data_IF_410699409395
#
_entry.id   IF_410699409395
#
_cell.length_a   1.000
_cell.length_b   1.000
_cell.length_c   1.000
_cell.angle_alpha   90.00
_cell.angle_beta   90.00
_cell.angle_gamma   90.00
#
_symmetry.space_group_name_H-M   'P 1'
#
loop_
_entity.id
_entity.type
_entity.pdbx_description
1 polymer ?
#
# COMPACT_ATOMS: atom_id res chain seq x y z
N UNK A 1 60.08 -44.41 -60.60
CA UNK A 1 58.54 -44.62 -60.40
C UNK A 1 57.83 -44.56 -59.02
N UNK A 2 57.69 -44.29 -58.06
CA UNK A 2 56.41 -44.94 -57.23
C UNK A 2 56.94 -45.51 -56.06
N UNK A 3 56.79 -45.68 -54.62
CA UNK A 3 54.97 -44.67 -54.20
C UNK A 3 55.77 -44.46 -52.56
N UNK A 4 55.47 -43.75 -52.26
CA UNK A 4 55.44 -43.08 -50.65
C UNK A 4 54.26 -43.21 -49.65
N UNK A 5 54.66 -44.39 -48.90
CA UNK A 5 53.62 -44.48 -48.05
C UNK A 5 53.71 -43.47 -46.36
N UNK A 6 53.32 -42.75 -45.82
CA UNK A 6 53.54 -41.93 -44.86
C UNK A 6 52.23 -42.36 -44.20
N UNK A 7 52.26 -42.71 -43.17
CA UNK A 7 51.56 -42.95 -41.91
C UNK A 7 51.80 -41.96 -41.10
N UNK A 8 50.98 -40.93 -40.73
CA UNK A 8 50.83 -40.03 -39.79
C UNK A 8 50.02 -40.27 -38.41
N UNK A 9 51.18 -40.16 -37.22
CA UNK A 9 50.71 -40.41 -35.91
C UNK A 9 50.15 -38.94 -35.95
N UNK A 10 48.68 -39.32 -35.17
CA UNK A 10 47.58 -38.90 -34.34
C UNK A 10 48.17 -37.99 -32.96
N UNK A 11 48.10 -36.25 -33.23
CA UNK A 11 48.71 -35.70 -32.13
C UNK A 11 47.83 -35.68 -31.19
N UNK A 12 48.54 -36.34 -29.54
CA UNK A 12 47.55 -36.57 -28.39
C UNK A 12 47.38 -35.03 -27.84
N UNK A 13 45.98 -34.91 -27.32
CA UNK A 13 45.43 -33.62 -26.87
C UNK A 13 45.47 -33.96 -25.63
N UNK A 14 47.09 -33.52 -25.31
CA UNK A 14 47.47 -33.02 -23.64
C UNK A 14 47.49 -31.51 -23.39
N UNK A 15 46.27 -31.55 -22.89
CA UNK A 15 46.04 -29.85 -23.29
C UNK A 15 47.01 -29.46 -21.95
N UNK A 16 48.35 -28.92 -21.52
CA UNK A 16 49.26 -28.47 -20.68
C UNK A 16 48.17 -27.42 -19.86
N UNK A 17 48.04 -27.67 -18.61
CA UNK A 17 47.84 -26.66 -18.10
C UNK A 17 48.41 -25.84 -17.56
N UNK A 18 47.57 -24.39 -17.82
CA UNK A 18 47.91 -22.93 -17.84
C UNK A 18 47.98 -22.82 -16.35
N UNK A 19 49.29 -22.50 -16.09
CA UNK A 19 49.53 -21.61 -14.76
C UNK A 19 48.30 -20.82 -13.53
N UNK A 20 47.85 -21.26 -12.78
CA UNK A 20 47.36 -20.62 -11.91
C UNK A 20 47.56 -19.46 -11.26
N UNK A 21 47.48 -18.38 -12.17
CA UNK A 21 48.04 -17.00 -11.28
C UNK A 21 46.34 -15.99 -12.10
N UNK A 22 45.24 -16.37 -12.39
CA UNK A 22 44.74 -15.18 -12.85
C UNK A 22 43.01 -16.09 -12.78
N UNK A 23 43.05 -16.46 -12.03
CA UNK A 23 41.88 -17.10 -11.50
C UNK A 23 41.39 -16.46 -9.84
N UNK A 24 41.81 -15.24 -9.30
CA UNK A 24 41.81 -14.98 -8.24
C UNK A 24 41.04 -13.36 -7.83
N UNK A 25 40.54 -13.06 -9.39
CA UNK A 25 40.02 -11.68 -9.51
C UNK A 25 38.17 -11.42 -9.71
N UNK A 26 37.82 -13.00 -9.92
CA UNK A 26 36.67 -12.90 -10.01
C UNK A 26 35.99 -13.86 -8.85
N UNK A 27 36.38 -13.93 -7.48
CA UNK A 27 35.74 -14.46 -6.38
C UNK A 27 34.93 -13.46 -5.32
N UNK A 28 34.82 -12.31 -5.98
CA UNK A 28 34.40 -10.89 -5.05
C UNK A 28 32.77 -10.87 -4.47
N UNK A 29 32.19 -11.82 -5.08
CA UNK A 29 31.02 -12.16 -4.18
C UNK A 29 31.02 -13.04 -3.07
N UNK A 30 31.57 -12.42 -2.01
CA UNK A 30 32.00 -13.82 -0.95
C UNK A 30 30.01 -13.83 -0.68
N UNK A 31 29.90 -15.02 -1.14
CA UNK A 31 28.38 -15.70 -0.51
C UNK A 31 28.15 -15.56 0.91
N UNK A 32 27.79 -14.10 1.22
CA UNK A 32 27.19 -13.77 2.90
C UNK A 32 26.78 -15.20 3.56
N UNK A 33 27.59 -15.36 4.56
CA UNK A 33 27.50 -16.47 5.40
C UNK A 33 25.74 -16.72 5.24
N UNK A 34 24.73 -17.97 4.83
CA UNK A 34 23.61 -18.34 5.21
C UNK A 34 23.08 -18.06 6.33
N UNK A 35 24.01 -18.12 7.43
CA UNK A 35 23.49 -17.88 8.89
C UNK A 35 23.79 -16.09 8.83
N UNK A 36 24.33 -15.75 8.88
CA UNK A 36 24.27 -13.96 8.21
C UNK A 36 22.88 -13.35 8.11
N UNK A 37 22.30 -14.01 7.07
CA UNK A 37 21.18 -13.77 6.09
C UNK A 37 20.02 -14.03 6.92
N UNK A 38 20.57 -15.62 7.47
CA UNK A 38 19.25 -15.96 8.67
C UNK A 38 18.65 -14.83 9.73
N UNK A 39 20.06 -14.62 10.22
CA UNK A 39 19.83 -13.83 11.40
C UNK A 39 19.39 -12.32 11.11
N UNK A 40 19.58 -12.10 10.29
CA UNK A 40 18.79 -10.41 9.05
C UNK A 40 17.68 -10.68 9.28
N UNK A 41 17.21 -11.66 8.59
CA UNK A 41 15.99 -11.73 8.22
C UNK A 41 15.29 -12.41 9.45
N UNK A 42 15.45 -12.97 10.81
CA UNK A 42 14.91 -13.03 11.71
C UNK A 42 14.96 -11.83 12.73
N UNK A 43 15.83 -11.01 12.69
CA UNK A 43 15.48 -9.68 13.21
C UNK A 43 14.46 -8.77 12.59
N UNK A 44 14.33 -8.76 11.42
CA UNK A 44 13.35 -8.09 10.36
C UNK A 44 12.29 -8.81 10.94
N UNK A 45 11.83 -9.79 10.88
CA UNK A 45 10.37 -10.16 11.17
C UNK A 45 10.59 -9.94 12.76
N UNK A 46 11.23 -10.07 14.13
CA UNK A 46 11.21 -9.67 15.22
C UNK A 46 11.04 -8.01 15.05
N UNK A 47 11.16 -7.19 14.54
CA UNK A 47 11.00 -5.60 14.64
C UNK A 47 9.62 -5.52 14.14
N UNK A 48 9.25 -6.30 13.05
CA UNK A 48 7.64 -6.21 12.36
C UNK A 48 6.99 -6.65 13.51
N UNK A 49 7.00 -8.41 14.25
CA UNK A 49 6.41 -8.01 15.45
C UNK A 49 6.20 -7.19 16.58
N UNK A 50 7.36 -6.96 17.03
CA UNK A 50 7.23 -5.53 17.75
C UNK A 50 6.56 -4.31 17.89
N UNK A 51 6.45 -3.82 16.35
CA UNK A 51 5.73 -2.99 16.39
C UNK A 51 3.94 -3.33 15.94
N UNK A 52 4.21 -4.25 15.28
CA UNK A 52 2.23 -4.92 15.41
C UNK A 52 2.21 -4.83 16.87
N UNK A 53 2.76 -5.32 17.71
CA UNK A 53 2.59 -5.51 19.13
C UNK A 53 2.13 -4.35 19.74
N UNK A 54 3.05 -3.32 19.59
CA UNK A 54 2.60 -1.79 19.90
C UNK A 54 1.42 -1.27 19.54
N UNK A 55 1.06 -1.50 18.06
CA UNK A 55 0.06 -0.84 17.56
C UNK A 55 -1.26 -1.53 18.81
N UNK A 56 -0.83 -2.92 18.83
CA UNK A 56 -1.83 -3.55 19.76
C UNK A 56 -2.25 -2.55 20.82
N UNK A 57 -1.12 -2.48 21.78
CA UNK A 57 -1.50 -1.97 22.93
C UNK A 57 -1.94 -0.60 22.92
N UNK A 58 -1.41 0.26 21.85
CA UNK A 58 -1.84 1.61 21.62
C UNK A 58 -3.48 1.41 21.52
N UNK A 59 -3.53 0.40 20.58
CA UNK A 59 -5.52 0.39 20.25
C UNK A 59 -6.22 0.21 22.09
N UNK A 60 -5.72 -0.52 22.75
CA UNK A 60 -6.04 -0.72 24.23
C UNK A 60 -5.89 0.26 24.68
N UNK A 61 -4.66 1.12 24.77
CA UNK A 61 -4.99 2.33 25.65
C UNK A 61 -5.88 3.57 24.87
N UNK A 62 -6.03 3.39 23.76
CA UNK A 62 -6.80 4.48 23.20
C UNK A 62 -8.45 4.23 23.11
N UNK A 63 -9.21 2.97 23.42
CA UNK A 63 -9.99 2.50 23.43
C UNK A 63 -10.54 3.28 25.03
N UNK A 64 -9.99 3.19 25.83
CA UNK A 64 -10.56 4.08 27.29
C UNK A 64 -10.50 5.66 27.48
N UNK A 65 -9.45 5.91 26.60
CA UNK A 65 -10.17 8.08 25.73
C UNK A 65 -11.60 8.16 25.95
N UNK A 66 -12.61 9.13 25.87
CA UNK A 66 -11.46 10.25 26.99
C UNK A 66 -11.70 9.54 28.49
N UNK A 67 -10.07 9.92 29.27
CA UNK A 67 -10.32 10.37 29.94
C UNK A 67 -11.14 11.38 31.24
N UNK A 68 -11.49 12.04 30.70
CA UNK A 68 -12.46 13.16 30.75
C UNK A 68 -13.58 13.18 29.99
N UNK A 69 -14.86 12.83 30.20
CA UNK A 69 -15.99 12.88 29.64
C UNK A 69 -16.72 13.81 29.87
N UNK A 70 -16.11 14.88 30.67
CA UNK A 70 -17.12 16.43 30.76
C UNK A 70 -16.42 17.19 29.44
N UNK A 71 -15.84 16.89 28.56
CA UNK A 71 -15.17 17.49 27.11
C UNK A 71 -16.09 17.32 26.45
N UNK A 72 -16.49 17.87 25.18
CA UNK A 72 -17.40 17.61 24.56
C UNK A 72 -16.28 17.16 23.23
N UNK A 73 -16.94 16.27 22.07
CA UNK A 73 -16.06 15.94 21.35
C UNK A 73 -15.72 16.94 20.39
N UNK A 74 -15.88 18.20 20.36
CA UNK A 74 -15.64 19.51 19.36
C UNK A 74 -14.55 19.72 20.08
N UNK A 75 -14.52 19.58 21.13
CA UNK A 75 -13.41 20.99 22.11
C UNK A 75 -12.57 19.62 23.12
N UNK A 76 -12.04 18.66 22.12
CA UNK A 76 -11.92 16.96 23.85
C UNK A 76 -10.37 18.23 24.73
N UNK A 77 -10.27 17.09 25.43
CA UNK A 77 -9.38 17.58 26.47
C UNK A 77 -7.87 17.85 25.86
N UNK A 78 -6.58 18.63 26.32
CA UNK A 78 -5.08 18.40 25.69
C UNK A 78 -3.99 17.51 25.57
N UNK A 79 -4.54 16.63 26.97
CA UNK A 79 -3.93 15.49 27.17
C UNK A 79 -3.81 14.65 26.51
N UNK A 80 -5.48 14.52 26.34
CA UNK A 80 -6.36 13.42 25.70
C UNK A 80 -6.31 13.77 24.12
N UNK A 81 -6.35 14.78 23.35
CA UNK A 81 -5.45 15.03 22.39
C UNK A 81 -4.20 14.53 21.98
N UNK A 82 -2.96 15.16 23.19
CA UNK A 82 -1.92 14.69 23.05
C UNK A 82 -1.85 13.15 22.71
N UNK A 83 -1.78 12.55 23.60
CA UNK A 83 -1.57 10.87 24.06
C UNK A 83 -2.22 10.55 22.57
N UNK A 84 -3.43 10.98 21.78
CA UNK A 84 -4.31 10.69 20.74
C UNK A 84 -3.62 10.59 19.56
N UNK A 85 -2.71 11.60 19.24
CA UNK A 85 -2.27 12.32 18.17
C UNK A 85 -0.59 11.83 18.26
N UNK A 86 0.01 11.33 19.35
CA UNK A 86 1.30 10.66 19.88
C UNK A 86 1.04 9.59 19.17
N UNK A 87 0.21 8.53 19.45
CA UNK A 87 0.03 7.14 19.28
C UNK A 87 -0.62 6.68 17.77
N UNK A 88 -1.80 7.21 17.46
CA UNK A 88 -2.58 7.51 15.90
C UNK A 88 -1.24 7.51 14.76
N UNK A 89 0.34 7.69 15.29
CA UNK A 89 0.96 8.46 14.09
C UNK A 89 1.20 7.69 13.23
N UNK A 90 1.42 6.03 14.13
CA UNK A 90 1.87 4.93 13.83
C UNK A 90 1.19 3.81 12.56
N UNK A 91 -0.14 4.27 12.89
CA UNK A 91 -1.57 3.46 12.38
C UNK A 91 -1.57 3.53 10.84
N UNK A 92 -1.91 2.26 10.38
CA UNK A 92 -2.67 2.73 9.23
C UNK A 92 -3.92 2.67 8.67
N UNK A 93 -4.55 3.28 8.44
CA UNK A 93 -6.23 3.01 8.18
C UNK A 93 -7.03 2.42 8.22
N UNK A 94 -6.61 0.97 8.40
CA UNK A 94 -7.09 -0.37 8.97
C UNK A 94 -6.92 -0.28 10.23
N UNK A 95 -5.32 -0.03 10.54
CA UNK A 95 -5.31 -0.43 12.52
C UNK A 95 -6.11 0.79 12.82
N UNK A 96 -6.64 2.05 12.24
CA UNK A 96 -7.75 2.91 12.72
C UNK A 96 -9.21 2.29 12.60
N UNK A 97 -9.84 1.56 11.94
CA UNK A 97 -10.85 0.94 11.80
C UNK A 97 -10.95 -0.11 12.85
N UNK A 98 -10.00 -0.90 13.05
CA UNK A 98 -10.30 -1.79 14.12
C UNK A 98 -10.01 -1.00 15.66
N UNK A 99 -9.16 -0.11 15.83
CA UNK A 99 -9.35 0.94 17.14
C UNK A 99 -11.16 1.89 17.18
N UNK A 100 -11.93 1.79 16.16
CA UNK A 100 -13.19 1.82 15.63
C UNK A 100 -14.14 0.93 16.02
N UNK A 101 -13.73 -0.57 15.85
CA UNK A 101 -14.24 -1.42 16.27
C UNK A 101 -14.45 -2.00 17.61
N UNK A 102 -13.20 -1.93 17.92
CA UNK A 102 -13.04 -2.38 19.86
C UNK A 102 -13.48 -1.54 20.08
N UNK A 103 -13.46 -0.20 19.88
CA UNK A 103 -14.56 0.95 20.55
C UNK A 103 -16.08 1.00 20.82
N UNK A 104 -16.74 0.36 19.94
CA UNK A 104 -17.93 0.40 19.55
C UNK A 104 -18.22 -0.83 20.24
N UNK A 105 -17.56 -2.02 20.40
CA UNK A 105 -17.39 -3.16 21.33
C UNK A 105 -17.78 -2.83 22.74
N UNK A 106 -16.56 -2.15 23.12
CA UNK A 106 -16.36 -1.49 24.70
C UNK A 106 -17.52 -0.55 24.88
N UNK A 107 -18.26 -0.89 25.94
CA UNK A 107 -19.55 0.24 26.66
C UNK A 107 -20.80 0.37 25.30
N UNK A 108 -20.51 0.13 23.98
CA UNK A 108 -20.93 0.79 22.70
C UNK A 108 -20.94 2.43 22.78
N UNK A 109 -19.66 2.65 22.75
CA UNK A 109 -19.10 3.91 23.02
C UNK A 109 -19.13 4.61 21.18
N UNK A 110 -18.66 5.65 20.90
CA UNK A 110 -18.61 6.32 19.69
C UNK A 110 -16.97 5.96 19.55
N UNK A 111 -17.80 5.66 18.08
CA UNK A 111 -16.04 5.03 17.25
C UNK A 111 -15.11 6.50 17.24
N UNK A 112 -15.71 7.26 17.22
CA UNK A 112 -14.57 9.00 17.19
C UNK A 112 -13.90 8.79 19.11
N UNK A 113 -12.40 8.67 19.04
CA UNK A 113 -11.72 8.27 19.98
C UNK A 113 -12.24 9.10 21.17
N UNK A 114 -11.86 10.35 20.95
CA UNK A 114 -12.03 11.82 21.76
C UNK A 114 -13.58 12.14 22.37
N UNK A 115 -14.58 11.16 21.88
CA UNK A 115 -16.29 11.54 21.94
C UNK A 115 -16.76 10.73 23.58
N UNK A 116 -17.30 11.35 24.22
CA UNK A 116 -17.51 10.52 25.89
C UNK A 116 -19.03 9.78 25.09
N UNK A 117 -19.30 10.12 23.77
CA UNK A 117 -20.73 9.90 23.58
C UNK A 117 -21.44 8.05 23.24
N UNK A 118 -21.64 7.52 23.57
CA UNK A 118 -22.61 6.28 23.06
C UNK A 118 -22.78 6.54 21.84
N UNK A 119 -22.60 5.21 21.17
CA UNK A 119 -23.30 5.11 19.82
C UNK A 119 -24.54 4.94 19.65
N UNK A 120 -24.96 5.53 18.04
CA UNK A 120 -26.42 5.69 18.12
C UNK A 120 -26.55 3.51 17.51
N UNK A 121 -27.81 3.28 17.92
CA UNK A 121 -28.46 2.11 17.95
C UNK A 121 -29.96 2.05 16.82
N UNK A 122 -29.85 1.56 15.90
CA UNK A 122 -31.06 1.97 14.98
C UNK A 122 -32.04 0.36 15.37
N UNK A 123 -33.27 0.71 15.57
CA UNK A 123 -33.95 -0.19 15.56
C UNK A 123 -34.50 -0.91 14.11
N UNK A 124 -34.74 -2.32 14.16
CA UNK A 124 -35.48 -3.00 13.08
C UNK A 124 -34.16 -3.60 12.35
N UNK A 125 -34.16 -4.56 11.79
CA UNK A 125 -33.81 -5.75 11.11
C UNK A 125 -33.07 -5.34 9.55
N UNK A 126 -33.34 -4.06 9.15
CA UNK A 126 -32.81 -3.46 8.02
C UNK A 126 -30.63 -3.51 7.61
N UNK A 127 -30.72 -4.08 6.75
CA UNK A 127 -29.06 -3.89 6.12
C UNK A 127 -28.76 -2.54 5.85
N UNK A 128 -29.85 -1.70 5.44
CA UNK A 128 -29.56 -0.30 4.77
C UNK A 128 -30.61 0.28 5.29
N UNK A 129 -30.03 1.88 5.66
CA UNK A 129 -30.86 3.26 5.93
C UNK A 129 -31.02 4.25 5.22
N UNK A 130 -31.88 4.80 4.85
CA UNK A 130 -32.57 5.70 4.12
C UNK A 130 -31.49 6.88 4.47
N UNK A 131 -30.89 7.49 4.21
CA UNK A 131 -30.42 9.03 5.42
C UNK A 131 -30.78 10.20 4.00
N UNK A 132 -31.28 11.17 5.33
CA UNK A 132 -31.46 12.41 4.33
C UNK A 132 -32.55 12.18 3.19
N UNK A 133 -33.74 11.42 3.76
CA UNK A 133 -35.06 11.48 2.41
C UNK A 133 -35.23 12.49 2.19
N UNK A 134 -35.44 12.94 0.81
CA UNK A 134 -36.35 14.63 0.22
C UNK A 134 -35.64 15.36 0.80
N UNK A 135 -33.96 15.19 0.92
CA UNK A 135 -32.94 16.29 0.26
C UNK A 135 -32.51 16.04 -0.87
N UNK A 136 -31.69 17.15 -0.92
CA UNK A 136 -30.29 17.01 -2.00
C UNK A 136 -29.32 16.19 -1.79
N UNK A 137 -28.86 15.60 -0.35
CA UNK A 137 -27.86 14.73 0.08
C UNK A 137 -28.40 13.76 0.78
N UNK A 138 -29.75 13.19 -0.31
CA UNK A 138 -30.02 11.83 -0.19
C UNK A 138 -29.03 10.36 -0.43
N UNK A 139 -28.80 9.55 0.78
CA UNK A 139 -27.66 8.69 0.65
C UNK A 139 -28.42 7.00 1.04
N UNK A 140 -28.04 5.91 0.26
CA UNK A 140 -28.45 4.63 1.06
C UNK A 140 -27.07 3.92 1.88
N UNK A 141 -27.10 4.17 3.17
CA UNK A 141 -25.85 3.88 3.90
C UNK A 141 -26.60 2.26 4.56
N UNK A 142 -24.85 1.54 4.68
CA UNK A 142 -24.91 0.64 5.66
C UNK A 142 -25.60 0.87 6.98
N UNK A 143 -26.47 0.19 7.73
CA UNK A 143 -26.76 0.13 9.46
C UNK A 143 -25.45 0.51 10.08
N UNK A 144 -24.87 -0.45 9.47
CA UNK A 144 -23.49 -1.20 10.61
C UNK A 144 -22.51 -0.20 10.29
N UNK A 145 -22.09 0.89 9.43
CA UNK A 145 -21.46 2.24 9.06
C UNK A 145 -22.10 3.23 10.00
N UNK A 146 -23.59 3.38 10.16
CA UNK A 146 -24.32 4.63 10.61
C UNK A 146 -24.15 4.33 11.87
N UNK A 147 -24.03 3.19 12.93
CA UNK A 147 -23.99 2.53 14.10
C UNK A 147 -22.73 2.63 14.76
N UNK A 148 -21.65 2.76 13.97
CA UNK A 148 -20.14 3.40 14.34
C UNK A 148 -19.89 4.59 15.20
N UNK A 149 -21.21 5.52 14.98
CA UNK A 149 -21.01 7.11 14.81
C UNK A 149 -21.77 7.37 16.10
N UNK A 150 -21.76 8.51 16.99
CA UNK A 150 -22.81 8.93 17.87
C UNK A 150 -23.69 10.16 17.05
N UNK A 151 -22.77 10.50 16.25
CA UNK A 151 -23.71 11.57 15.08
C UNK A 151 -22.16 12.14 13.81
N UNK A 152 -22.85 12.33 12.60
CA UNK A 152 -22.29 12.89 11.49
C UNK A 152 -21.03 13.18 11.80
N UNK A 153 -21.08 14.35 12.83
CA UNK A 153 -19.60 15.16 13.09
C UNK A 153 -18.83 14.49 13.56
N UNK A 154 -18.91 13.04 14.23
CA UNK A 154 -18.32 12.37 14.71
C UNK A 154 -17.75 11.40 13.48
N UNK A 155 -18.36 11.08 12.52
CA UNK A 155 -17.81 10.68 11.62
C UNK A 155 -17.14 11.35 10.80
N UNK A 156 -17.27 12.34 10.75
CA UNK A 156 -16.49 13.66 9.93
C UNK A 156 -14.83 13.87 10.58
N UNK A 157 -15.27 13.88 12.17
CA UNK A 157 -14.21 14.06 12.53
C UNK A 157 -12.96 12.53 12.78
N UNK A 158 -13.39 11.78 12.69
CA UNK A 158 -12.79 10.16 12.23
C UNK A 158 -12.29 10.16 11.57
N UNK A 159 -12.83 10.75 10.43
CA UNK A 159 -12.85 10.36 8.77
C UNK A 159 -11.90 11.09 8.50
N UNK A 160 -11.62 12.28 8.86
CA UNK A 160 -10.44 13.43 8.36
C UNK A 160 -9.39 12.96 9.19
N UNK A 161 -9.26 11.81 10.03
CA UNK A 161 -8.18 11.44 10.88
C UNK A 161 -7.23 10.53 9.88
N UNK A 162 -8.31 9.45 9.70
CA UNK A 162 -8.37 8.27 8.72
C UNK A 162 -7.17 8.74 7.45
N UNK A 163 -7.90 9.69 6.58
CA UNK A 163 -7.40 10.28 5.48
C UNK A 163 -6.11 10.69 5.53
N UNK A 164 -5.67 11.25 6.39
CA UNK A 164 -4.11 11.90 6.86
C UNK A 164 -3.36 10.50 7.15
N UNK A 165 -3.72 9.36 7.68
CA UNK A 165 -2.97 8.25 7.78
C UNK A 165 -2.18 7.55 6.64
N UNK A 166 -1.27 7.33 6.95
CA UNK A 166 -0.31 6.72 5.51
C UNK A 166 -0.85 5.02 5.57
N UNK A 167 -0.88 4.76 4.28
CA UNK A 167 -1.35 3.03 3.59
C UNK A 167 0.18 2.38 3.96
N UNK A 168 1.01 2.48 3.81
CA UNK A 168 2.37 1.64 4.39
C UNK A 168 2.29 1.35 5.73
N UNK A 169 3.23 0.07 5.59
CA UNK A 169 2.92 -0.38 7.18
C UNK A 169 4.24 0.20 8.33
N UNK A 170 4.10 0.18 9.38
CA UNK A 170 4.71 0.96 10.28
C UNK A 170 6.24 0.61 10.05
N UNK A 171 6.36 -0.66 9.73
CA UNK A 171 7.99 -1.11 9.90
C UNK A 171 8.76 -1.05 8.68
N UNK A 172 7.41 -0.21 7.69
CA UNK A 172 8.53 0.08 6.07
C UNK A 172 8.94 1.61 6.74
N UNK A 173 8.07 2.48 7.10
CA UNK A 173 8.57 3.79 7.67
C UNK A 173 9.70 4.65 7.92
N UNK A 174 10.33 3.75 8.02
CA UNK A 174 11.95 3.55 8.41
C UNK A 174 12.35 4.75 7.75
N UNK A 175 12.85 5.52 8.08
CA UNK A 175 13.19 6.92 6.93
C UNK A 175 12.71 8.21 6.49
N UNK A 176 11.27 7.87 6.54
CA UNK A 176 10.35 8.63 6.29
C UNK A 176 10.10 9.88 7.14
N UNK A 177 9.94 11.03 6.77
CA UNK A 177 9.36 12.59 7.42
C UNK A 177 8.63 11.88 8.63
N UNK A 178 8.25 12.44 9.64
CA UNK A 178 7.07 12.57 10.59
C UNK A 178 6.07 12.63 9.96
N UNK A 179 4.82 12.08 10.20
CA UNK A 179 3.58 12.51 9.81
C UNK A 179 3.10 12.99 10.59
N UNK A 180 2.33 14.69 10.33
CA UNK A 180 1.43 15.25 11.25
C UNK A 180 0.09 15.02 11.40
N UNK A 181 -0.06 14.50 11.86
CA UNK A 181 -1.72 14.38 12.10
C UNK A 181 -2.46 15.75 13.05
N UNK A 182 -3.86 16.29 11.91
CA UNK A 182 -4.33 17.40 12.57
C UNK A 182 -5.90 16.91 12.71
N UNK A 183 -6.42 17.72 13.99
CA UNK A 183 -8.22 17.19 13.85
C UNK A 183 -8.83 18.02 13.23
N UNK A 184 -10.18 17.62 13.05
CA UNK A 184 -10.69 18.70 12.58
C UNK A 184 -11.07 20.30 12.84
N UNK A 185 -10.96 21.08 11.67
CA UNK A 185 -11.66 22.38 12.30
C UNK A 185 -12.50 22.27 12.05
N UNK A 186 -12.78 22.92 13.33
CA UNK A 186 -14.61 23.43 13.93
C UNK A 186 -14.70 25.04 13.55
N UNK A 187 -15.90 24.84 12.65
CA UNK A 187 -16.42 25.92 11.72
C UNK A 187 -16.92 27.06 13.15
N UNK A 188 -15.80 28.06 13.73
CA UNK A 188 -16.70 28.94 14.93
C UNK A 188 -17.42 29.79 13.95
N UNK A 189 -18.81 29.70 14.55
CA UNK A 189 -19.71 29.91 14.79
C UNK A 189 -20.18 31.35 14.87
N UNK A 190 -19.04 32.18 15.34
CA UNK A 190 -18.82 33.49 15.36
C UNK A 190 -17.75 34.21 14.50
N UNK A 191 -18.55 35.29 13.44
CA UNK A 191 -17.69 35.98 12.56
C UNK A 191 -18.32 36.46 10.93
N UNK A 192 -18.66 34.80 10.76
CA UNK A 192 -19.23 35.51 9.06
C UNK A 192 -20.71 35.79 8.84
N UNK A 193 -20.96 36.44 8.74
CA UNK A 193 -22.09 37.35 8.44
C UNK A 193 -22.05 38.71 8.00
N UNK A 194 -20.48 39.02 7.59
CA UNK A 194 -20.10 40.13 6.81
C UNK A 194 -18.62 39.76 6.48
N UNK A 195 -18.83 39.63 4.55
CA UNK A 195 -16.92 39.47 4.74
C UNK A 195 -17.53 38.66 3.34
N UNK A 196 -18.64 39.20 2.66
CA UNK A 196 -19.00 39.49 0.88
C UNK A 196 -18.53 40.59 0.22
N UNK A 197 -17.89 41.58 0.57
CA UNK A 197 -17.19 43.00 -0.09
C UNK A 197 -15.92 43.50 0.30
N UNK A 198 -14.98 42.90 -0.15
CA UNK A 198 -13.89 43.83 -0.29
C UNK A 198 -12.12 42.62 -0.21
N UNK A 199 -12.62 42.22 -1.23
CA UNK A 199 -11.16 42.17 -1.85
C UNK A 199 -10.64 42.53 -3.12
N UNK A 200 -10.78 44.10 -3.05
CA UNK A 200 -9.79 44.58 -4.19
C UNK A 200 -8.33 44.38 -3.74
N UNK A 201 -7.68 43.85 -4.40
CA UNK A 201 -6.12 44.41 -4.41
C UNK A 201 -5.83 44.23 -5.81
N UNK A 202 -4.83 44.96 -5.78
CA UNK A 202 -4.15 45.83 -7.32
C UNK A 202 -3.56 44.85 -7.45
N UNK A 203 -3.57 44.95 -9.06
CA UNK A 203 -2.53 44.27 -10.25
C UNK A 203 -1.50 44.80 -9.81
N UNK A 204 -0.16 44.28 -9.94
CA UNK A 204 1.19 44.84 -10.50
C UNK A 204 1.46 44.35 -11.56
N UNK A 205 1.51 45.03 -13.00
CA UNK A 205 1.77 44.47 -14.35
C UNK A 205 3.20 44.62 -14.05
N UNK A 206 3.95 43.33 -14.95
CA UNK A 206 4.80 43.29 -15.73
C UNK A 206 4.95 42.05 -16.67
N UNK A 207 4.68 42.12 -17.54
CA UNK A 207 4.75 41.75 -18.94
C UNK A 207 5.46 39.97 -19.43
N UNK A 208 4.70 39.44 -19.88
CA UNK A 208 5.35 39.17 -21.54
C UNK A 208 4.03 38.35 -22.53
N UNK A 209 3.64 39.26 -23.88
CA UNK A 209 3.69 38.71 -24.93
C UNK A 209 2.32 37.19 -25.23
N UNK A 210 1.16 37.39 -25.16
CA UNK A 210 0.59 36.73 -26.21
C UNK A 210 -0.30 35.73 -25.90
N UNK A 211 -1.90 35.96 -25.75
CA UNK A 211 -2.36 35.45 -26.64
C UNK A 211 -4.22 35.37 -25.95
N UNK A 212 -5.05 36.10 -27.33
CA UNK A 212 -6.32 36.81 -26.99
C UNK A 212 -7.09 35.36 -27.15
N UNK A 213 -8.10 34.84 -26.45
CA UNK A 213 -9.45 34.55 -26.95
C UNK A 213 -9.30 32.70 -26.32
N UNK A 214 -9.23 32.37 -25.51
CA UNK A 214 -9.14 30.77 -25.16
C UNK A 214 -10.81 30.97 -23.74
N UNK A 215 -11.60 30.27 -24.18
CA UNK A 215 -12.41 29.97 -22.92
C UNK A 215 -11.97 28.95 -21.93
N UNK A 216 -12.37 29.20 -20.62
CA UNK A 216 -12.16 29.19 -19.40
C UNK A 216 -11.19 27.24 -19.83
N UNK A 217 -12.51 26.13 -20.18
CA UNK A 217 -11.87 24.69 -21.01
C UNK A 217 -10.83 24.57 -21.48
N UNK A 218 -10.30 25.69 -22.47
CA UNK A 218 -9.79 25.80 -23.24
C UNK A 218 -7.69 25.79 -22.36
N UNK A 219 -7.95 26.46 -21.67
CA UNK A 219 -7.07 26.70 -20.71
C UNK A 219 -6.54 25.19 -19.87
N UNK A 220 -7.78 24.96 -19.06
CA UNK A 220 -7.60 23.60 -18.37
C UNK A 220 -6.79 22.30 -19.38
N UNK A 221 -7.65 22.83 -20.55
CA UNK A 221 -7.18 21.34 -21.79
C UNK A 221 -5.46 21.70 -21.67
N UNK A 222 -4.99 22.59 -21.33
CA UNK A 222 -3.73 22.89 -21.56
C UNK A 222 -2.66 22.89 -20.55
N UNK A 223 -3.37 23.00 -19.66
CA UNK A 223 -3.00 22.92 -18.31
C UNK A 223 -2.97 21.43 -18.05
N UNK A 224 -3.69 20.76 -18.51
CA UNK A 224 -3.44 19.22 -18.26
C UNK A 224 -2.80 18.62 -19.24
N UNK A 225 -2.13 19.13 -20.90
CA UNK A 225 -1.56 18.56 -21.31
C UNK A 225 0.11 18.90 -20.69
N UNK A 226 0.05 19.74 -20.27
CA UNK A 226 1.30 20.01 -19.45
C UNK A 226 1.73 19.31 -18.54
N UNK A 227 0.62 19.02 -17.58
CA UNK A 227 1.23 18.14 -16.65
C UNK A 227 1.29 16.56 -17.01
N UNK A 228 0.64 15.96 -18.10
CA UNK A 228 0.75 14.64 -18.93
C UNK A 228 2.39 15.04 -19.66
N UNK A 229 2.89 15.53 -19.97
CA UNK A 229 4.01 15.68 -20.47
C UNK A 229 5.30 15.93 -19.44
N UNK A 230 4.64 16.64 -17.82
CA UNK A 230 5.99 16.75 -16.98
C UNK A 230 5.63 15.26 -16.28
N UNK A 231 4.36 14.31 -16.18
CA UNK A 231 4.54 12.80 -15.68
C UNK A 231 5.57 12.33 -16.43
N UNK A 232 5.41 12.30 -18.06
CA UNK A 232 5.75 11.23 -18.53
C UNK A 232 7.22 11.81 -18.88
N UNK A 233 7.99 12.38 -18.58
CA UNK A 233 9.56 12.92 -17.98
C UNK A 233 9.62 12.63 -16.64
N UNK A 234 8.98 12.27 -15.47
CA UNK A 234 9.69 11.51 -14.58
C UNK A 234 9.25 10.15 -14.49
N UNK A 235 8.23 9.33 -15.42
CA UNK A 235 8.33 8.31 -15.85
C UNK A 235 9.35 7.57 -16.50
N UNK A 236 10.12 8.28 -17.47
CA UNK A 236 11.18 8.13 -18.16
C UNK A 236 12.51 8.47 -17.81
N UNK A 237 12.62 9.12 -16.50
CA UNK A 237 13.65 9.76 -15.79
C UNK A 237 13.36 8.40 -14.46
N UNK A 238 12.78 7.81 -14.25
CA UNK A 238 12.54 6.70 -13.11
C UNK A 238 12.65 5.33 -13.57
N UNK A 239 12.43 4.91 -15.17
CA UNK A 239 12.59 4.15 -16.31
C UNK A 239 14.13 4.04 -15.85
N UNK A 240 14.51 5.34 -16.31
CA UNK A 240 16.27 5.26 -16.57
C UNK A 240 17.19 4.81 -15.51
N UNK A 241 16.27 5.48 -14.19
CA UNK A 241 17.23 4.79 -12.99
C UNK A 241 16.46 3.52 -12.60
N UNK A 242 15.72 3.04 -12.81
CA UNK A 242 15.50 1.62 -12.82
C UNK A 242 16.47 0.56 -13.80
N UNK A 243 16.60 1.00 -15.19
CA UNK A 243 17.56 0.12 -15.77
C UNK A 243 18.92 0.69 -15.52
N UNK A 244 19.14 1.42 -14.90
CA UNK A 244 20.83 1.51 -14.29
C UNK A 244 20.91 0.70 -12.97
N UNK A 245 19.38 0.68 -11.93
CA UNK A 245 19.73 -0.38 -11.33
C UNK A 245 19.61 -2.01 -11.96
N UNK A 246 19.15 -2.08 -12.30
CA UNK A 246 19.22 -3.70 -13.00
C UNK A 246 20.71 -3.50 -13.72
N UNK A 247 21.40 -2.57 -14.07
CA UNK A 247 22.36 -3.11 -14.84
C UNK A 247 22.40 -3.18 -15.93
N UNK A 248 20.93 -2.72 -16.70
CA UNK A 248 21.22 -2.63 -18.55
C UNK A 248 21.92 -1.45 -19.13
N UNK A 249 22.37 -0.61 -18.01
CA UNK A 249 23.79 0.49 -18.86
C UNK A 249 24.99 0.22 -19.35
N UNK A 250 24.77 -0.48 -20.42
CA UNK A 250 26.04 -0.58 -21.06
C UNK A 250 26.13 -0.88 -22.25
N UNK A 251 26.38 0.19 -23.52
CA UNK A 251 27.01 -0.08 -24.30
C UNK A 251 26.62 -0.32 -25.47
N UNK A 252 26.38 0.33 -26.59
CA UNK A 252 26.45 -0.16 -28.38
C UNK A 252 27.98 -0.27 -28.21
N UNK A 253 28.86 -1.58 -27.89
CA UNK A 253 29.62 -1.97 -28.27
C UNK A 253 29.43 -3.85 -28.65
N UNK A 254 29.56 -3.90 -29.72
CA UNK A 254 29.48 -4.84 -30.79
C UNK A 254 30.04 -5.95 -30.31
N UNK A 255 29.18 -7.23 -30.45
CA UNK A 255 29.53 -8.79 -30.38
C UNK A 255 29.19 -9.29 -28.73
N UNK A 256 27.61 -8.95 -28.72
CA UNK A 256 27.07 -10.22 -27.83
C UNK A 256 27.07 -11.44 -29.19
N UNK A 257 27.08 -12.60 -28.42
CA UNK A 257 27.25 -14.07 -29.40
C UNK A 257 25.50 -13.98 -29.65
N UNK A 258 24.96 -13.69 -30.94
CA UNK A 258 24.30 -14.35 -31.33
C UNK A 258 23.17 -15.72 -31.28
N UNK A 259 22.66 -15.99 -30.10
CA UNK A 259 22.14 -17.51 -30.66
C UNK A 259 20.78 -17.14 -30.76
N UNK A 260 20.93 -17.92 -32.17
CA UNK A 260 19.28 -18.17 -32.99
C UNK A 260 18.75 -19.07 -32.04
N UNK A 261 17.51 -18.97 -31.08
CA UNK A 261 16.88 -19.61 -30.50
C UNK A 261 15.78 -19.68 -31.43
N UNK A 262 15.54 -20.79 -31.91
CA UNK A 262 14.17 -21.55 -32.35
C UNK A 262 13.30 -22.06 -32.08
N UNK A 263 12.45 -21.31 -31.47
CA UNK A 263 11.19 -21.60 -30.52
C UNK A 263 10.42 -22.83 -31.43
N UNK A 264 10.32 -24.06 -31.26
CA UNK A 264 9.41 -25.05 -31.74
C UNK A 264 8.38 -25.41 -30.89
N UNK A 265 7.48 -25.35 -31.06
CA UNK A 265 6.07 -25.23 -30.20
C UNK A 265 5.94 -26.85 -30.24
N UNK A 266 6.22 -27.71 -29.20
CA UNK A 266 6.56 -29.60 -28.86
C UNK A 266 4.26 -28.83 -29.54
N UNK A 267 4.10 -30.20 -29.99
CA UNK A 267 2.82 -30.86 -30.05
C UNK A 267 2.67 -31.43 -29.43
N UNK A 268 1.43 -30.64 -28.22
CA UNK A 268 0.62 -31.15 -27.24
C UNK A 268 -0.05 -32.17 -27.22
N UNK A 269 -0.05 -33.45 -27.71
CA UNK A 269 -1.55 -35.08 -28.27
C UNK A 269 -1.96 -34.96 -26.81
N UNK A 270 -2.22 -33.91 -26.21
CA UNK A 270 -2.90 -34.29 -24.47
C UNK A 270 -4.42 -33.73 -25.09
N UNK A 271 -5.14 -34.14 -25.00
CA UNK A 271 -6.13 -33.29 -25.04
C UNK A 271 -6.38 -33.09 -23.44
N UNK A 272 -7.08 -31.38 -23.04
CA UNK A 272 -7.62 -31.21 -21.79
C UNK A 272 -8.35 -31.71 -21.65
N UNK A 273 -8.36 -32.35 -20.13
CA UNK A 273 -9.64 -33.30 -19.57
C UNK A 273 -9.55 -31.96 -18.25
N UNK A 274 -11.09 -31.52 -18.24
CA UNK A 274 -11.28 -30.45 -17.58
C UNK A 274 -11.50 -31.83 -15.86
N UNK A 275 -10.98 -31.07 -14.50
CA UNK A 275 -11.29 -32.03 -13.29
C UNK A 275 -12.78 -32.12 -13.40
N UNK A 276 -13.04 -33.31 -12.90
CA UNK A 276 -13.96 -34.11 -13.08
C UNK A 276 -14.23 -33.25 -11.19
N UNK A 277 -15.05 -33.08 -11.12
CA UNK A 277 -15.59 -32.70 -9.36
C UNK A 277 -16.38 -33.47 -8.74
N UNK A 278 -15.71 -34.79 -8.43
CA UNK A 278 -15.79 -36.12 -7.43
C UNK A 278 -14.85 -36.59 -6.94
N UNK A 279 -13.95 -35.68 -6.23
CA UNK A 279 -12.92 -36.07 -5.68
C UNK A 279 -12.34 -35.04 -4.96
N UNK A 280 -12.96 -35.13 -3.29
CA UNK A 280 -12.51 -34.14 -2.34
C UNK A 280 -10.93 -34.44 -1.93
N UNK A 281 -10.02 -34.08 -2.97
CA UNK A 281 -8.51 -34.05 -2.85
C UNK A 281 -8.13 -32.47 -2.99
N UNK A 282 -7.67 -32.16 -2.08
CA UNK A 282 -7.13 -30.64 -1.73
C UNK A 282 -5.57 -31.27 -2.51
N UNK A 283 -4.56 -30.87 -3.08
CA UNK A 283 -3.64 -31.01 -3.67
C UNK A 283 -2.96 -31.99 -3.30
N UNK A 284 -3.56 -33.84 -3.75
CA UNK A 284 -2.91 -34.51 -3.19
C UNK A 284 -3.02 -35.36 -2.48
N UNK A 285 -3.85 -34.90 -1.08
CA UNK A 285 -3.73 -35.48 0.12
C UNK A 285 -5.18 -36.14 0.13
N UNK A 286 -5.06 -37.65 0.24
CA UNK A 286 -6.05 -38.36 0.42
C UNK A 286 -6.83 -38.66 1.98
N UNK A 287 -7.82 -37.74 2.52
CA UNK A 287 -8.20 -37.69 4.10
C UNK A 287 -8.43 -39.27 4.19
N UNK A 288 -7.72 -40.18 5.05
CA UNK A 288 -7.88 -41.03 5.92
C UNK A 288 -9.43 -41.56 7.00
N UNK A 289 -10.52 -40.10 7.10
CA UNK A 289 -11.48 -40.37 7.53
C UNK A 289 -12.32 -40.85 6.60
N UNK A 290 -12.32 -42.29 6.64
CA UNK A 290 -13.84 -42.38 5.85
C UNK A 290 -14.60 -42.15 7.07
N UNK A 291 -16.30 -41.93 6.35
CA UNK A 291 -17.36 -41.74 6.90
C UNK A 291 -18.16 -43.35 6.78
N UNK A 292 -17.87 -43.78 7.70
CA UNK A 292 -18.87 -44.95 7.96
C UNK A 292 -20.09 -44.36 8.45
N UNK A 293 -20.87 -44.07 7.33
CA UNK A 293 -22.73 -43.64 7.90
C UNK A 293 -22.97 -45.29 7.87
N UNK A 294 -23.25 -45.75 9.05
CA UNK A 294 -23.64 -47.36 8.90
C UNK A 294 -25.21 -46.60 9.13
N UNK A 295 -26.06 -48.12 8.80
CA UNK A 295 -27.74 -47.98 9.15
C UNK A 295 -29.10 -47.84 8.55
N UNK A 296 -29.86 -48.05 8.21
CA UNK A 296 -31.05 -48.10 7.87
C UNK A 296 -31.81 -48.80 7.20
N UNK A 297 -32.69 -49.26 7.01
CA UNK A 297 -33.82 -49.85 6.32
C UNK A 297 -34.00 -50.78 4.68
#
# INVERSE_FOLDING_TARGET
>A
MMASQAQKPVKGILKKPKSSSEQQEQAGQSKRNPRDVALHHARLIQDRKDIESLIFDYILALIDLPANPSHPASSPHPNDIATFLGMVRIFQPSDYDDLITERNLNENRCGYTLCPNKRRKFRGAGTYKLVNQGRKDFDIVETKELEKWCSKECTRRALWIKVQLNETAAWERVGLPELKVELYPEKTQQGDANKQDAMQIDTPEQSSAGNVGQTEPQRLATEMARLQLEQDRKAAQQAQALAMERGDGGGQDASAPSFNLVIREKRVNTQAVAPSTSDDTIEGYKSRFGTTTEDGA
#
